data_IF_044499081048
#
_entry.id   IF_044499081048
#
_cell.length_a   1.000
_cell.length_b   1.000
_cell.length_c   1.000
_cell.angle_alpha   90.00
_cell.angle_beta   90.00
_cell.angle_gamma   90.00
#
_symmetry.space_group_name_H-M   'P 1'
#
loop_
_entity.id
_entity.type
_entity.pdbx_description
1 polymer ?
#
# COMPACT_ATOMS: atom_id res chain seq x y z
N UNK A 1 1.90 -22.00 24.02
CA UNK A 1 2.86 -20.97 23.54
C UNK A 1 2.71 -20.74 22.19
N UNK A 2 3.07 -21.81 21.40
CA UNK A 2 2.81 -22.24 19.29
C UNK A 2 1.77 -22.02 18.95
N UNK A 3 0.69 -22.13 19.33
CA UNK A 3 -0.76 -21.30 18.65
C UNK A 3 -0.73 -19.76 19.38
N UNK A 4 -0.70 -18.98 20.28
CA UNK A 4 0.11 -17.88 20.12
C UNK A 4 0.57 -17.26 19.14
N UNK A 5 1.64 -17.79 18.82
CA UNK A 5 2.61 -17.38 17.69
C UNK A 5 2.01 -17.61 16.41
N UNK A 6 0.92 -18.31 16.25
CA UNK A 6 0.38 -18.32 14.71
C UNK A 6 -0.99 -17.18 14.91
N UNK A 7 -1.52 -17.01 15.87
CA UNK A 7 -2.76 -16.10 16.16
C UNK A 7 -1.50 -14.56 16.03
N UNK A 8 -0.74 -14.30 16.39
CA UNK A 8 0.30 -13.37 16.40
C UNK A 8 0.60 -13.01 14.84
N UNK A 9 1.02 -14.10 14.26
CA UNK A 9 1.80 -13.99 12.98
C UNK A 9 0.10 -13.23 11.79
N UNK A 10 -1.12 -14.44 12.02
CA UNK A 10 -2.04 -13.92 11.21
C UNK A 10 -3.22 -12.41 11.90
N UNK A 11 -2.40 -11.74 13.46
CA UNK A 11 -2.76 -10.61 13.20
C UNK A 11 -2.17 -9.33 13.20
N UNK A 12 -1.03 -9.85 12.11
CA UNK A 12 0.11 -8.77 11.21
C UNK A 12 -0.05 -8.75 10.24
N UNK A 13 -1.08 -9.33 9.54
CA UNK A 13 -1.87 -8.92 8.61
C UNK A 13 -2.26 -7.32 7.90
N UNK A 14 -2.39 -6.99 6.91
CA UNK A 14 -3.48 -6.15 6.96
C UNK A 14 -4.41 -5.44 8.27
N UNK A 15 -5.39 -6.54 8.28
CA UNK A 15 -6.25 -6.39 9.52
C UNK A 15 -6.18 -6.28 10.61
N UNK A 16 -5.31 -7.73 11.07
CA UNK A 16 -4.86 -7.57 12.57
C UNK A 16 -4.22 -6.68 13.07
N UNK A 17 -3.54 -5.56 12.43
CA UNK A 17 -2.41 -4.65 12.74
C UNK A 17 -3.08 -3.40 13.85
N UNK A 18 -1.72 -3.26 15.07
CA UNK A 18 -2.64 -2.14 15.96
C UNK A 18 -2.36 -1.08 15.52
N UNK A 19 -1.70 -0.84 14.23
CA UNK A 19 -1.43 0.42 13.56
C UNK A 19 -2.16 0.48 12.30
N UNK A 20 -2.62 1.53 11.97
CA UNK A 20 -3.29 1.57 10.18
C UNK A 20 -2.02 1.58 9.26
N UNK A 21 -2.43 0.27 8.35
CA UNK A 21 -1.38 0.32 7.41
C UNK A 21 -2.53 -0.44 5.94
N UNK A 22 -1.81 0.06 4.70
CA UNK A 22 -2.81 -0.37 3.49
C UNK A 22 -1.50 -1.69 2.82
N UNK A 23 -2.14 -2.91 2.61
CA UNK A 23 -1.65 -3.95 2.05
C UNK A 23 -1.38 -3.22 0.30
N UNK A 24 0.30 -3.46 0.03
CA UNK A 24 0.54 -3.44 -1.47
C UNK A 24 1.25 -4.62 -1.66
N UNK A 25 1.29 -5.17 -3.18
CA UNK A 25 1.53 -6.30 -3.65
C UNK A 25 2.63 -6.34 -4.53
N UNK A 26 3.68 -6.45 -4.53
CA UNK A 26 4.72 -6.73 -5.27
C UNK A 26 4.84 -7.86 -6.10
N UNK A 27 4.60 -7.42 -7.12
CA UNK A 27 4.18 -8.68 -7.99
C UNK A 27 5.28 -8.79 -9.67
N UNK A 28 6.23 -10.22 -9.66
CA UNK A 28 7.15 -10.53 -10.10
C UNK A 28 7.20 -10.79 -11.70
N UNK A 29 6.93 -10.16 -12.83
CA UNK A 29 6.86 -10.07 -13.74
C UNK A 29 8.16 -10.37 -14.85
N UNK A 30 8.09 -11.53 -15.81
CA UNK A 30 9.00 -11.90 -17.02
C UNK A 30 8.91 -10.49 -17.94
N UNK A 31 10.20 -9.83 -17.88
CA UNK A 31 10.17 -8.02 -18.88
C UNK A 31 9.20 -8.49 -20.29
N UNK A 32 8.26 -8.81 -20.74
CA UNK A 32 7.67 -9.42 -21.97
C UNK A 32 6.38 -8.29 -21.97
N UNK A 33 5.84 -7.78 -23.13
CA UNK A 33 5.09 -7.03 -22.96
C UNK A 33 3.68 -7.02 -22.98
N UNK A 34 3.21 -8.31 -22.91
CA UNK A 34 2.02 -8.93 -22.54
C UNK A 34 1.44 -9.35 -21.34
N UNK A 35 2.56 -9.36 -20.70
CA UNK A 35 2.53 -9.80 -18.87
C UNK A 35 1.95 -8.62 -18.14
N UNK A 36 2.16 -7.81 -18.56
CA UNK A 36 1.27 -6.26 -17.15
C UNK A 36 -0.24 -6.94 -17.74
N UNK A 37 -0.35 -6.63 -19.12
CA UNK A 37 -2.20 -6.38 -19.44
C UNK A 37 -2.53 -7.78 -19.02
N UNK A 38 -2.10 -8.76 -19.13
CA UNK A 38 -2.37 -10.07 -18.32
C UNK A 38 -2.84 -9.86 -17.09
N UNK A 39 -1.42 -9.36 -16.37
CA UNK A 39 -2.12 -9.13 -14.52
C UNK A 39 -3.68 -8.43 -14.87
N UNK A 40 -3.66 -7.68 -15.10
CA UNK A 40 -4.34 -6.70 -14.66
C UNK A 40 -5.78 -6.69 -15.52
N UNK A 41 -5.69 -7.52 -16.64
CA UNK A 41 -6.75 -8.10 -16.83
C UNK A 41 -7.74 -9.42 -15.56
N UNK A 42 -6.80 -10.01 -14.83
CA UNK A 42 -7.35 -10.98 -14.15
C UNK A 42 -8.30 -10.34 -12.57
N UNK A 43 -7.94 -8.99 -13.00
CA UNK A 43 -8.81 -8.10 -11.86
C UNK A 43 -10.37 -7.51 -12.20
N UNK A 44 -10.00 -7.36 -14.13
CA UNK A 44 -11.01 -6.61 -14.56
C UNK A 44 -12.73 -7.27 -14.45
N UNK A 45 -12.98 -9.15 -14.35
CA UNK A 45 -14.03 -9.33 -13.97
C UNK A 45 -14.14 -9.53 -12.70
N UNK A 46 -13.69 -8.72 -11.48
CA UNK A 46 -13.58 -9.04 -10.45
C UNK A 46 -14.13 -7.62 -9.29
N UNK A 47 -14.77 -7.65 -8.60
CA UNK A 47 -15.16 -6.78 -8.04
C UNK A 47 -13.85 -5.63 -6.85
N UNK A 48 -13.04 -6.63 -7.12
CA UNK A 48 -11.18 -5.48 -6.22
C UNK A 48 -11.02 -4.58 -7.55
N UNK A 49 -10.70 -3.48 -6.82
CA UNK A 49 -10.40 -1.91 -7.86
C UNK A 49 -8.71 -2.10 -7.33
N UNK A 50 -8.12 -1.80 -8.30
CA UNK A 50 -6.74 -1.33 -8.44
C UNK A 50 -6.50 0.18 -8.01
N UNK A 51 -6.59 0.44 -6.71
CA UNK A 51 -6.30 1.76 -5.91
C UNK A 51 -4.91 2.36 -7.12
N UNK A 52 -3.90 1.87 -6.64
CA UNK A 52 -2.55 2.29 -7.40
C UNK A 52 -1.68 1.14 -8.38
N UNK A 53 -1.37 1.77 -9.17
CA UNK A 53 -0.15 0.69 -9.74
C UNK A 53 1.09 1.53 -10.52
N UNK A 54 2.01 0.77 -9.70
CA UNK A 54 3.67 1.44 -10.10
C UNK A 54 4.36 0.62 -10.84
N UNK A 55 5.14 0.59 -11.62
CA UNK A 55 5.95 -0.19 -12.65
C UNK A 55 7.24 0.05 -12.35
N UNK A 56 7.93 -0.85 -11.89
CA UNK A 56 9.52 -1.04 -11.67
C UNK A 56 10.21 -1.90 -12.45
N UNK A 57 11.37 -0.90 -13.43
CA UNK A 57 11.58 -2.09 -14.54
C UNK A 57 13.33 -2.29 -14.22
N UNK A 58 13.17 -3.51 -14.10
CA UNK A 58 14.97 -4.28 -13.89
C UNK A 58 15.14 -5.07 -14.98
N UNK A 59 16.55 -5.04 -15.05
CA UNK A 59 17.42 -5.67 -16.31
C UNK A 59 16.94 -7.36 -16.51
N UNK A 60 15.88 -7.61 -15.47
CA UNK A 60 15.73 -9.39 -15.93
C UNK A 60 14.02 -9.24 -15.31
N UNK A 61 13.10 -7.99 -15.09
CA UNK A 61 12.08 -8.89 -15.03
C UNK A 61 11.56 -6.53 -14.43
N UNK A 62 10.15 -6.82 -14.24
CA UNK A 62 9.05 -5.83 -13.81
C UNK A 62 8.60 -6.59 -12.86
N UNK A 63 8.80 -5.27 -11.50
CA UNK A 63 7.96 -5.32 -10.40
C UNK A 63 6.74 -4.71 -10.92
N UNK A 64 6.03 -5.18 -10.23
CA UNK A 64 3.95 -4.37 -10.42
C UNK A 64 3.84 -4.09 -9.03
N UNK A 65 3.74 -2.81 -8.31
CA UNK A 65 3.48 -2.91 -7.09
C UNK A 65 1.72 -1.88 -7.70
N UNK A 66 1.31 -3.22 -6.59
CA UNK A 66 -0.76 -3.05 -6.63
C UNK A 66 -1.09 -2.36 -5.36
N UNK A 67 -1.78 -1.84 -5.14
CA UNK A 67 -3.18 -1.47 -4.30
C UNK A 67 -4.29 -1.90 -4.16
N UNK A 68 -4.57 -2.78 -3.97
CA UNK A 68 -6.06 -3.44 -4.26
C UNK A 68 -7.09 -2.99 -3.20
N UNK A 69 -8.46 -2.63 -4.18
CA UNK A 69 -9.85 -2.03 -2.73
C UNK A 69 -9.66 -3.22 -1.69
N UNK A 70 -9.69 -4.62 -1.99
CA UNK A 70 -9.69 -5.84 -0.71
C UNK A 70 -8.25 -6.84 -0.95
N UNK A 71 -7.77 -6.59 0.09
CA UNK A 71 -6.41 -7.40 0.00
C UNK A 71 -6.40 -8.91 0.00
N UNK A 72 -7.48 -9.35 0.56
CA UNK A 72 -7.41 -10.40 0.73
C UNK A 72 -8.03 -11.31 -0.69
N UNK A 73 -9.01 -10.84 -1.06
CA UNK A 73 -9.62 -11.21 -2.13
C UNK A 73 -7.99 -10.65 -3.40
N UNK A 74 -7.33 -9.95 -3.38
CA UNK A 74 -6.30 -9.86 -4.71
C UNK A 74 -5.71 -11.28 -4.12
N UNK A 75 -5.16 -11.57 -3.12
CA UNK A 75 -4.03 -12.38 -2.70
C UNK A 75 -4.59 -13.37 -3.14
N UNK A 76 -6.06 -14.19 -3.24
CA UNK A 76 -6.77 -14.95 -3.98
C UNK A 76 -6.24 -14.74 -5.50
N UNK A 77 -6.61 -13.96 -6.24
CA UNK A 77 -6.79 -13.76 -7.57
C UNK A 77 -5.03 -14.26 -7.88
N UNK A 78 -4.16 -13.44 -7.13
CA UNK A 78 -2.61 -13.49 -7.45
C UNK A 78 -1.82 -15.18 -7.08
N UNK A 79 -2.65 -15.69 -6.18
CA UNK A 79 -2.38 -17.22 -5.93
C UNK A 79 -2.62 -17.90 -7.05
N UNK A 80 -4.00 -17.82 -7.57
CA UNK A 80 -4.86 -18.05 -8.81
C UNK A 80 -3.64 -18.10 -10.02
N UNK A 81 -3.37 -17.05 -10.08
CA UNK A 81 -2.55 -16.32 -11.18
C UNK A 81 -1.40 -17.07 -11.30
N UNK A 82 -0.73 -17.90 -10.19
CA UNK A 82 0.50 -18.51 -10.08
C UNK A 82 1.74 -17.41 -10.05
N UNK A 83 1.58 -15.96 -10.03
CA UNK A 83 2.42 -15.45 -10.42
C UNK A 83 3.22 -15.09 -9.04
N UNK A 84 4.74 -14.60 -9.03
CA UNK A 84 5.41 -14.67 -7.90
C UNK A 84 5.05 -13.31 -6.98
N UNK A 85 5.13 -13.37 -5.76
CA UNK A 85 4.69 -12.13 -5.30
C UNK A 85 5.10 -11.74 -3.61
N UNK A 86 5.33 -10.45 -3.59
CA UNK A 86 5.29 -10.47 -2.24
C UNK A 86 4.55 -9.21 -1.86
N UNK A 87 4.63 -8.99 -0.30
CA UNK A 87 3.73 -8.23 -0.07
C UNK A 87 4.16 -6.72 1.24
N UNK A 88 4.12 -5.55 1.17
CA UNK A 88 4.73 -4.57 2.02
C UNK A 88 3.80 -3.97 2.42
N UNK A 89 3.82 -3.46 3.52
CA UNK A 89 3.01 -2.71 4.24
C UNK A 89 3.24 -1.25 4.17
N UNK A 90 1.84 0.03 3.69
CA UNK A 90 2.64 1.20 3.36
C UNK A 90 1.84 1.98 4.36
N UNK A 91 2.37 2.60 4.72
CA UNK A 91 1.95 3.91 5.38
C UNK A 91 1.44 4.88 4.37
N UNK A 92 -0.18 4.76 4.54
CA UNK A 92 -0.91 6.18 3.75
C UNK A 92 -1.58 7.22 4.23
N UNK A 93 -0.89 8.18 4.03
CA UNK A 93 -1.31 9.47 4.55
C UNK A 93 -2.08 10.73 4.16
N UNK A 94 -3.23 11.25 4.00
CA UNK A 94 -4.21 12.45 3.93
C UNK A 94 -3.13 13.27 3.39
N UNK A 95 -3.01 14.20 2.36
CA UNK A 95 -2.07 14.95 2.04
C UNK A 95 -2.52 16.53 2.92
N UNK A 96 -2.62 16.87 3.66
CA UNK A 96 -2.90 18.23 4.43
C UNK A 96 -2.97 19.56 3.59
N UNK A 97 -4.11 20.09 3.84
CA UNK A 97 -4.80 21.40 3.12
C UNK A 97 -3.59 22.64 3.46
N UNK A 98 -3.03 22.11 2.55
CA UNK A 98 -1.77 23.53 2.69
C UNK A 98 -1.14 23.69 1.09
N UNK A 99 0.03 24.86 1.27
CA UNK A 99 0.69 24.92 0.02
C UNK A 99 1.49 23.76 -0.57
N UNK A 100 1.93 23.32 0.79
CA UNK A 100 3.34 22.55 0.43
C UNK A 100 3.21 21.17 1.17
N UNK A 101 1.86 19.99 0.54
CA UNK A 101 1.81 18.93 1.48
C UNK A 101 2.78 18.35 1.79
N UNK A 102 3.64 17.82 0.52
CA UNK A 102 4.58 16.96 0.38
C UNK A 102 5.60 17.47 1.10
N UNK A 103 6.24 18.11 1.27
CA UNK A 103 7.06 19.14 1.87
C UNK A 103 6.79 18.68 3.69
N UNK A 104 5.01 19.12 3.82
CA UNK A 104 4.94 18.97 5.41
C UNK A 104 5.22 17.39 5.85
N UNK A 105 4.59 16.45 5.37
CA UNK A 105 4.80 15.39 5.84
C UNK A 105 6.38 14.81 5.34
N UNK A 106 6.76 14.86 4.64
CA UNK A 106 8.22 14.68 4.73
C UNK A 106 9.21 15.05 5.73
N UNK A 107 8.60 16.80 6.26
CA UNK A 107 9.48 17.55 6.86
C UNK A 107 9.14 16.36 8.66
N UNK A 108 7.71 16.50 8.85
CA UNK A 108 7.40 15.58 9.57
C UNK A 108 8.15 14.39 10.07
N UNK A 109 8.36 13.29 9.30
CA UNK A 109 9.15 12.15 9.21
C UNK A 109 10.29 12.28 8.71
N UNK A 110 10.77 12.78 8.42
CA UNK A 110 12.32 12.96 8.28
C UNK A 110 13.14 13.76 9.52
N UNK A 111 12.41 14.66 10.30
CA UNK A 111 12.66 15.32 11.20
C UNK A 111 12.40 14.45 12.32
N UNK A 112 11.92 13.47 12.26
CA UNK A 112 11.79 12.30 13.36
C UNK A 112 12.63 11.10 13.48
N UNK A 113 13.66 11.45 11.82
CA UNK A 113 14.61 10.38 11.40
C UNK A 113 14.07 8.87 10.85
N UNK A 114 12.95 8.80 10.20
CA UNK A 114 12.29 7.89 9.87
C UNK A 114 12.78 7.98 8.31
N UNK A 115 13.53 6.86 7.84
CA UNK A 115 13.57 7.03 6.31
C UNK A 115 12.14 6.32 5.87
N UNK A 116 12.33 6.98 4.12
CA UNK A 116 10.89 6.82 3.40
C UNK A 116 11.44 6.40 2.43
N UNK A 117 11.57 4.63 1.90
CA UNK A 117 11.97 4.08 0.69
C UNK A 117 11.92 4.34 -0.24
N UNK A 118 10.19 4.34 -0.12
CA UNK A 118 9.94 4.98 -1.27
C UNK A 118 8.81 5.30 -1.16
N UNK A 119 7.62 6.81 -2.20
CA UNK A 119 6.80 7.15 -1.76
C UNK A 119 5.68 7.32 -3.57
N UNK A 120 4.35 7.03 -3.27
CA UNK A 120 3.38 7.40 -4.65
C UNK A 120 2.68 8.06 -4.63
N UNK A 121 1.50 9.35 -5.06
CA UNK A 121 0.32 9.66 -4.45
C UNK A 121 -0.90 8.30 -4.73
N UNK A 122 -1.77 8.32 -4.17
CA UNK A 122 -2.94 7.60 -4.77
C UNK A 122 -4.27 8.07 -3.88
N UNK A 123 -5.46 7.99 -4.94
CA UNK A 123 -6.50 8.63 -4.32
C UNK A 123 -7.62 7.45 -3.08
N UNK A 124 -7.88 8.28 -2.39
CA UNK A 124 -8.95 7.69 -1.57
C UNK A 124 -10.65 7.82 -2.17
N UNK A 125 -11.16 7.11 -2.16
CA UNK A 125 -12.31 7.35 -2.60
C UNK A 125 -12.35 7.86 -4.11
N UNK A 126 -13.17 8.44 -4.55
CA UNK A 126 -13.60 8.21 -6.06
C UNK A 126 -14.68 9.92 -6.32
N UNK A 127 -14.41 10.12 -7.12
CA UNK A 127 -15.30 11.87 -7.35
C UNK A 127 -14.78 12.82 -6.44
N UNK A 128 -15.83 13.99 -6.10
CA UNK A 128 -15.78 14.96 -5.56
C UNK A 128 -15.46 14.75 -3.80
N UNK A 129 -15.94 13.72 -3.50
CA UNK A 129 -15.64 13.34 -2.43
C UNK A 129 -14.21 12.56 -2.00
N UNK A 130 -13.47 12.16 -2.74
CA UNK A 130 -12.08 11.51 -2.91
C UNK A 130 -11.17 12.48 -2.27
N UNK A 131 -10.32 12.05 -1.63
CA UNK A 131 -9.06 12.16 -1.10
C UNK A 131 -7.84 11.71 -1.62
N UNK A 132 -6.63 12.95 -1.61
CA UNK A 132 -5.24 12.92 -2.60
C UNK A 132 -4.70 12.35 -0.94
N UNK A 133 -4.02 11.35 -0.89
CA UNK A 133 -2.93 10.41 0.00
C UNK A 133 -1.73 10.15 -1.23
N UNK A 134 -0.62 10.09 0.35
CA UNK A 134 0.60 9.93 -0.03
C UNK A 134 0.92 8.34 0.42
N UNK A 135 1.47 7.45 -0.51
CA UNK A 135 1.58 6.22 -0.16
C UNK A 135 3.01 5.91 0.16
N UNK A 136 3.37 5.26 1.42
CA UNK A 136 4.96 5.28 1.21
C UNK A 136 5.27 3.94 2.22
N UNK A 137 6.30 3.75 1.86
CA UNK A 137 7.01 2.54 2.46
C UNK A 137 8.49 3.20 3.17
N UNK A 138 8.06 2.66 4.67
CA UNK A 138 9.19 3.55 5.80
C UNK A 138 9.80 2.60 6.41
N UNK A 139 11.03 2.92 6.81
CA UNK A 139 11.75 1.88 7.79
C UNK A 139 10.91 1.90 9.28
N UNK A 140 10.19 2.50 9.70
CA UNK A 140 10.01 2.10 11.50
C UNK A 140 8.30 2.79 10.61
N UNK A 141 7.72 1.23 10.10
CA UNK A 141 5.92 2.07 10.34
C UNK A 141 5.25 2.34 11.07
N UNK A 142 5.08 1.47 12.51
CA UNK A 142 4.80 2.07 13.68
C UNK A 142 5.59 3.17 14.24
N UNK A 143 6.32 3.30 14.80
CA UNK A 143 6.93 4.87 14.61
C UNK A 143 6.16 6.03 14.11
N UNK A 144 6.43 5.68 12.50
CA UNK A 144 5.72 6.81 11.76
C UNK A 144 4.25 6.91 11.78
N UNK A 145 3.82 6.20 11.98
CA UNK A 145 2.18 6.18 12.37
C UNK A 145 1.99 7.42 13.22
N UNK A 146 2.94 6.88 14.74
CA UNK A 146 2.55 7.63 15.86
C UNK A 146 2.75 9.04 16.08
N UNK A 147 4.17 9.21 14.90
CA UNK A 147 4.49 10.47 14.76
C UNK A 147 3.32 11.11 13.62
N UNK A 148 3.15 10.80 12.87
CA UNK A 148 1.87 11.69 12.41
C UNK A 148 0.60 11.94 12.77
N UNK A 149 0.33 10.77 13.32
CA UNK A 149 -1.20 10.97 14.40
C UNK A 149 -0.95 11.94 15.58
N UNK A 150 0.05 11.91 16.33
CA UNK A 150 0.01 13.11 17.16
C UNK A 150 0.62 14.38 16.64
N UNK A 151 1.21 14.41 15.25
CA UNK A 151 1.26 16.00 14.81
C UNK A 151 -0.22 16.32 13.57
N UNK A 152 -1.23 15.92 14.31
CA UNK A 152 -2.75 15.59 13.91
C UNK A 152 -2.80 15.16 12.02
N UNK A 153 -1.76 14.80 11.59
CA UNK A 153 -1.98 14.22 10.26
C UNK A 153 -3.14 12.95 10.21
N UNK A 154 -3.89 12.86 9.18
CA UNK A 154 -4.77 11.18 9.05
C UNK A 154 -4.23 10.63 8.26
N UNK A 155 -3.99 9.40 9.08
CA UNK A 155 -3.70 7.92 8.56
C UNK A 155 -4.52 7.15 8.36
N UNK A 156 -4.27 6.72 6.83
CA UNK A 156 -5.55 5.84 6.38
C UNK A 156 -5.65 4.23 6.59
N UNK A 157 -6.11 3.42 6.70
CA UNK A 157 -6.11 1.95 7.17
C UNK A 157 -7.03 1.19 5.58
N UNK A 158 -6.81 0.04 5.63
CA UNK A 158 -7.50 -0.71 4.20
C UNK A 158 -9.13 -0.82 4.01
N UNK A 159 -9.46 -0.25 5.37
CA UNK A 159 -11.03 0.08 5.49
C UNK A 159 -11.22 1.43 4.51
N UNK A 160 -10.41 2.25 4.64
CA UNK A 160 -10.65 3.22 4.04
C UNK A 160 -10.83 3.47 2.64
N UNK A 161 -9.97 2.23 2.21
CA UNK A 161 -9.98 2.01 0.50
C UNK A 161 -11.29 1.70 -0.75
N UNK A 162 -12.02 1.37 0.61
CA UNK A 162 -13.57 1.30 -0.10
C UNK A 162 -14.37 2.61 -0.70
N UNK A 163 -14.19 3.61 0.62
CA UNK A 163 -14.49 4.97 0.19
C UNK A 163 -15.91 5.23 -0.05
#
# INVERSE_FOLDING_TARGET
MSSGEGAAIDDLTARGREWPSVRQYNVFLANRMGALLDLVRRFETTDVKLVALTVVETADCAIIRLVPSNSERAYEILQQAKLPFTESDLLVVKLPDNDQPLLTICKALLGAEIDIHYAYPLMIGVGPMGHTALAMHVEAHETAVNTLTSQGFTVFSENDLDG
#
